data_IF_355287506454
#
_entry.id   IF_355287506454
#
_cell.length_a   1.000
_cell.length_b   1.000
_cell.length_c   1.000
_cell.angle_alpha   90.00
_cell.angle_beta   90.00
_cell.angle_gamma   90.00
#
_symmetry.space_group_name_H-M   'P 1'
#
loop_
_entity.id
_entity.type
_entity.pdbx_description
1 polymer ?
#
# COMPACT_ATOMS: atom_id res chain seq x y z
N UNK A 1 43.34 -36.75 8.70
CA UNK A 1 43.93 -36.15 8.55
C UNK A 1 43.37 -35.53 7.32
N UNK A 2 42.84 -34.53 7.14
CA UNK A 2 41.55 -34.41 6.13
C UNK A 2 42.20 -33.39 5.06
N UNK A 3 41.90 -34.00 3.53
CA UNK A 3 43.15 -33.58 2.54
C UNK A 3 43.13 -32.69 2.25
N UNK A 4 43.93 -31.86 1.84
CA UNK A 4 44.53 -30.51 1.34
C UNK A 4 43.10 -31.00 -0.16
N UNK A 5 42.59 -31.74 -0.70
CA UNK A 5 42.01 -32.30 -1.59
C UNK A 5 40.78 -31.88 -1.67
N UNK A 6 40.34 -31.85 0.06
CA UNK A 6 38.84 -31.23 0.01
C UNK A 6 38.69 -30.28 0.35
N UNK A 7 39.52 -28.87 0.29
CA UNK A 7 39.36 -27.80 0.08
C UNK A 7 38.49 -26.54 -0.60
N UNK A 8 39.03 -27.20 -1.71
CA UNK A 8 37.93 -26.51 -3.10
C UNK A 8 36.22 -27.30 -3.32
N UNK A 9 35.97 -28.32 -2.65
CA UNK A 9 35.46 -28.95 -2.65
C UNK A 9 34.12 -28.58 -1.71
N UNK A 10 34.67 -28.19 0.03
CA UNK A 10 34.03 -27.44 0.74
C UNK A 10 33.77 -25.88 0.56
N UNK A 11 34.54 -25.31 0.07
CA UNK A 11 34.26 -24.29 -0.46
C UNK A 11 33.17 -24.06 -1.64
N UNK A 12 33.20 -24.66 -2.53
CA UNK A 12 32.04 -25.12 -3.38
C UNK A 12 30.71 -25.03 -2.97
N UNK A 13 30.73 -25.98 -2.32
CA UNK A 13 29.30 -26.51 -0.97
C UNK A 13 29.14 -25.46 -0.25
N UNK A 14 30.12 -24.47 -0.04
CA UNK A 14 29.46 -23.50 1.17
C UNK A 14 29.15 -22.57 -0.09
N UNK A 15 29.58 -21.88 -1.18
CA UNK A 15 29.13 -21.32 -1.97
C UNK A 15 27.76 -21.65 -2.58
N UNK A 16 27.52 -22.81 -3.01
CA UNK A 16 26.02 -23.11 -3.27
C UNK A 16 25.21 -22.89 -2.59
N UNK A 17 25.69 -23.23 -1.26
CA UNK A 17 24.61 -23.10 0.19
C UNK A 17 24.49 -21.70 0.11
N UNK A 18 25.49 -20.80 0.25
CA UNK A 18 25.11 -19.42 0.01
C UNK A 18 24.44 -18.70 -1.04
N UNK A 19 24.43 -19.39 -1.92
CA UNK A 19 23.86 -19.12 -3.28
C UNK A 19 22.46 -19.55 -3.20
N UNK A 20 22.01 -20.42 -2.66
CA UNK A 20 20.78 -21.01 -2.39
C UNK A 20 19.68 -20.59 -1.30
N UNK A 21 20.69 -19.76 0.03
CA UNK A 21 20.06 -19.00 1.18
C UNK A 21 19.67 -17.59 -0.19
N UNK A 22 21.00 -16.88 -0.80
CA UNK A 22 20.71 -15.92 -1.30
C UNK A 22 19.33 -15.73 -2.13
N UNK A 23 19.08 -16.63 -2.97
CA UNK A 23 17.90 -17.42 -3.66
C UNK A 23 16.70 -17.60 -2.93
N UNK A 24 16.22 -18.18 -2.00
CA UNK A 24 15.56 -18.26 -1.16
C UNK A 24 14.76 -16.86 -0.44
N UNK A 25 16.12 -16.03 0.67
CA UNK A 25 15.71 -15.01 1.12
C UNK A 25 15.81 -13.66 0.40
N UNK A 26 15.93 -13.82 -1.12
CA UNK A 26 15.71 -12.49 -2.01
C UNK A 26 14.53 -13.00 -3.08
N UNK A 27 14.47 -14.08 -3.67
CA UNK A 27 14.08 -14.22 -4.85
C UNK A 27 12.31 -14.39 -4.64
N UNK A 28 12.04 -14.34 -3.58
CA UNK A 28 10.83 -15.18 -3.45
C UNK A 28 10.25 -14.26 -2.52
N UNK A 29 10.91 -12.97 -1.74
CA UNK A 29 10.45 -12.05 -0.94
C UNK A 29 10.15 -11.01 -2.30
N UNK A 30 10.97 -10.34 -2.74
CA UNK A 30 11.28 -10.24 -4.45
C UNK A 30 9.95 -10.16 -4.83
N UNK A 31 9.69 -11.45 -5.71
CA UNK A 31 8.33 -11.66 -6.08
C UNK A 31 7.42 -11.07 -5.55
N UNK A 32 6.82 -11.75 -3.77
CA UNK A 32 5.92 -11.25 -3.33
C UNK A 32 5.46 -9.36 -3.02
N UNK A 33 6.87 -9.00 -3.10
CA UNK A 33 7.03 -7.46 -3.12
C UNK A 33 6.53 -7.45 -4.32
N UNK A 34 7.07 -7.55 -5.38
CA UNK A 34 6.71 -6.94 -6.45
C UNK A 34 5.19 -7.37 -7.01
N UNK A 35 4.44 -8.20 -6.52
CA UNK A 35 2.83 -9.03 -6.66
C UNK A 35 1.85 -7.43 -5.86
N UNK A 36 2.31 -7.40 -4.60
CA UNK A 36 2.00 -6.64 -4.05
C UNK A 36 2.10 -5.33 -4.48
N UNK A 37 3.14 -5.09 -4.67
CA UNK A 37 3.41 -3.37 -5.41
C UNK A 37 2.49 -2.92 -6.66
N UNK A 38 2.45 -4.10 -7.43
CA UNK A 38 1.81 -4.19 -8.75
C UNK A 38 0.61 -4.02 -8.74
N UNK A 39 -0.05 -4.50 -7.64
CA UNK A 39 -1.72 -4.89 -7.49
C UNK A 39 -1.82 -3.00 -6.93
N UNK A 40 -0.82 -3.09 -5.37
CA UNK A 40 -1.20 -1.41 -5.22
C UNK A 40 -0.97 0.09 -6.46
N UNK A 41 -0.02 -0.16 -7.28
CA UNK A 41 0.12 0.51 -8.58
C UNK A 41 -0.96 0.55 -9.36
N UNK A 42 -1.79 -0.44 -9.71
CA UNK A 42 -3.02 -0.93 -10.86
C UNK A 42 -4.02 -0.21 -9.57
N UNK A 43 -4.29 -0.26 -8.56
CA UNK A 43 -5.34 0.27 -7.61
C UNK A 43 -5.29 1.88 -7.99
N UNK A 44 -4.27 2.32 -7.54
CA UNK A 44 -3.46 4.06 -7.51
C UNK A 44 -4.22 4.38 -8.84
N UNK A 45 -3.62 3.62 -10.07
CA UNK A 45 -3.94 4.45 -11.51
C UNK A 45 -5.09 4.12 -11.66
N UNK A 46 -6.07 3.16 -11.49
CA UNK A 46 -7.46 2.73 -11.29
C UNK A 46 -8.22 4.26 -10.45
N UNK A 47 -8.04 4.51 -9.33
CA UNK A 47 -8.26 5.36 -8.41
C UNK A 47 -8.04 6.68 -9.02
N UNK A 48 -6.50 7.25 -9.38
CA UNK A 48 -6.81 8.20 -10.27
C UNK A 48 -7.43 8.33 -11.46
N UNK A 49 -7.56 7.32 -12.07
CA UNK A 49 -8.42 7.66 -13.53
C UNK A 49 -9.90 7.94 -12.88
N UNK A 50 -10.32 7.01 -11.98
CA UNK A 50 -11.61 7.45 -11.18
C UNK A 50 -12.06 9.06 -10.77
N UNK A 51 -11.10 9.49 -10.33
CA UNK A 51 -11.10 11.13 -9.47
C UNK A 51 -11.18 11.52 -10.75
N UNK A 52 -10.13 11.60 -11.89
CA UNK A 52 -10.29 12.49 -13.00
C UNK A 52 -11.69 12.48 -13.85
N UNK A 53 -12.13 11.45 -13.82
CA UNK A 53 -13.49 10.95 -14.86
C UNK A 53 -14.27 11.56 -13.79
N UNK A 54 -14.51 11.07 -12.87
CA UNK A 54 -15.33 11.47 -11.53
C UNK A 54 -15.67 12.88 -11.62
N UNK A 55 -14.31 13.65 -11.24
CA UNK A 55 -14.21 15.07 -10.92
C UNK A 55 -15.02 15.84 -12.12
N UNK A 56 -14.17 14.95 -13.50
CA UNK A 56 -15.03 15.89 -14.33
C UNK A 56 -16.54 15.90 -14.36
N UNK A 57 -16.79 14.70 -14.54
CA UNK A 57 -18.59 14.32 -14.38
C UNK A 57 -19.60 15.21 -13.46
N UNK A 58 -18.83 14.90 -11.96
CA UNK A 58 -18.95 15.98 -11.27
C UNK A 58 -19.33 17.38 -11.12
N UNK A 59 -18.08 17.88 -11.65
CA UNK A 59 -18.29 19.38 -12.05
C UNK A 59 -19.78 19.60 -13.08
N UNK A 60 -19.18 19.08 -14.23
CA UNK A 60 -20.29 19.28 -15.81
C UNK A 60 -21.73 19.39 -14.64
N UNK A 61 -21.85 18.04 -14.05
CA UNK A 61 -23.44 18.10 -13.25
C UNK A 61 -23.37 18.97 -12.60
N UNK A 62 -22.82 19.77 -11.90
CA UNK A 62 -23.44 20.85 -10.85
C UNK A 62 -23.23 21.65 -11.42
N UNK A 63 -22.44 22.31 -12.49
CA UNK A 63 -22.76 23.80 -13.79
C UNK A 63 -24.02 23.70 -14.34
N UNK A 64 -24.67 22.44 -14.72
CA UNK A 64 -25.72 22.45 -15.12
C UNK A 64 -27.04 22.07 -14.02
N UNK A 65 -26.98 22.45 -12.88
CA UNK A 65 -27.90 22.03 -12.17
C UNK A 65 -27.82 24.05 -11.46
N UNK A 66 -26.63 24.74 -11.82
CA UNK A 66 -26.60 26.18 -11.49
C UNK A 66 -27.66 27.44 -12.88
N UNK A 67 -27.85 28.18 -12.49
CA UNK A 67 -28.38 29.10 -13.65
C UNK A 67 -27.25 29.29 -14.13
N UNK A 68 -28.16 30.12 -15.52
CA UNK A 68 -26.33 30.78 -16.80
C UNK A 68 -25.98 32.02 -15.63
N UNK A 69 -25.31 31.96 -16.30
CA UNK A 69 -24.31 33.30 -15.24
C UNK A 69 -22.78 33.06 -15.59
N UNK A 70 -21.71 34.30 -15.15
CA UNK A 70 -20.53 34.29 -14.90
C UNK A 70 -20.23 34.02 -13.08
N UNK A 71 -21.04 34.50 -12.73
CA UNK A 71 -20.81 34.39 -11.13
C UNK A 71 -21.58 33.00 -10.42
N UNK A 72 -22.38 32.31 -11.26
CA UNK A 72 -22.98 31.00 -10.84
C UNK A 72 -22.30 29.75 -11.64
N UNK A 73 -21.22 29.91 -12.53
CA UNK A 73 -20.71 28.97 -13.24
C UNK A 73 -18.88 29.28 -12.29
N UNK A 74 -18.34 30.38 -11.77
CA UNK A 74 -17.39 30.32 -10.81
C UNK A 74 -17.58 29.63 -9.47
N UNK A 75 -18.89 29.86 -9.07
CA UNK A 75 -19.32 29.20 -7.85
C UNK A 75 -19.14 27.92 -7.80
N UNK A 76 -19.83 27.17 -9.34
CA UNK A 76 -19.99 25.30 -9.55
C UNK A 76 -18.74 25.35 -9.61
N UNK A 77 -17.30 25.90 -9.93
CA UNK A 77 -15.86 24.93 -9.60
C UNK A 77 -15.33 25.32 -8.38
N UNK A 78 -15.42 26.11 -7.92
CA UNK A 78 -15.23 26.43 -6.44
C UNK A 78 -16.09 25.29 -5.75
N UNK A 79 -16.95 25.08 -5.42
CA UNK A 79 -17.85 23.65 -5.32
C UNK A 79 -17.40 22.59 -5.42
N UNK A 80 -17.40 22.32 -6.60
CA UNK A 80 -16.89 21.01 -7.07
C UNK A 80 -15.03 20.76 -6.76
N UNK A 81 -14.67 21.93 -6.51
CA UNK A 81 -12.96 22.00 -5.83
C UNK A 81 -13.50 21.42 -4.20
N UNK A 82 -13.92 22.00 -3.48
CA UNK A 82 -14.22 21.70 -2.03
C UNK A 82 -14.77 19.88 -2.19
N UNK A 83 -15.88 19.73 -3.19
CA UNK A 83 -16.22 18.23 -2.71
C UNK A 83 -15.16 17.42 -3.32
N UNK A 84 -14.46 18.10 -4.47
CA UNK A 84 -13.28 16.05 -4.28
C UNK A 84 -12.15 16.99 -3.16
N UNK A 85 -11.94 17.83 -2.57
CA UNK A 85 -11.37 17.81 -1.51
C UNK A 85 -11.59 17.42 -0.08
N UNK A 86 -13.01 17.13 0.14
CA UNK A 86 -13.66 16.54 1.07
C UNK A 86 -13.73 14.72 0.28
N UNK A 87 -14.09 14.78 -0.59
CA UNK A 87 -13.73 13.09 -1.07
C UNK A 87 -12.55 12.40 -0.19
N UNK A 88 -11.50 13.61 -1.26
CA UNK A 88 -10.15 12.92 -1.30
C UNK A 88 -9.53 13.05 0.41
N UNK A 89 -10.02 13.82 1.42
CA UNK A 89 -10.00 13.80 3.09
C UNK A 89 -10.60 12.40 3.37
N UNK A 90 -11.81 12.53 2.71
CA UNK A 90 -12.87 11.09 3.33
C UNK A 90 -11.92 9.83 3.23
N UNK A 91 -11.65 9.35 1.32
CA UNK A 91 -10.83 8.27 1.49
C UNK A 91 -9.92 8.32 2.19
N UNK A 92 -8.68 9.12 2.73
CA UNK A 92 -7.50 8.95 3.73
C UNK A 92 -8.06 8.85 5.14
N UNK A 93 -9.47 9.30 5.37
CA UNK A 93 -9.27 9.05 6.82
C UNK A 93 -10.26 7.32 6.85
N UNK A 94 -10.80 7.29 5.56
CA UNK A 94 -11.17 5.57 5.84
C UNK A 94 -10.24 4.60 5.68
N UNK A 95 -9.17 4.95 4.74
CA UNK A 95 -8.16 4.46 5.16
C UNK A 95 -7.41 4.03 6.03
N UNK A 96 -6.91 5.49 6.79
CA UNK A 96 -6.30 4.98 8.44
C UNK A 96 -7.21 4.55 9.16
N UNK A 97 -8.77 4.29 9.57
CA UNK A 97 -9.49 2.95 10.21
C UNK A 97 -8.92 1.94 9.95
N UNK A 98 -8.22 0.97 8.63
CA UNK A 98 -7.87 0.01 8.41
C UNK A 98 -6.76 -0.31 9.01
N UNK A 99 -5.94 0.60 9.36
CA UNK A 99 -4.73 0.54 10.14
C UNK A 99 -4.55 -0.03 11.72
N UNK A 100 -5.62 0.68 12.14
CA UNK A 100 -5.73 0.30 13.95
C UNK A 100 -6.06 -1.27 14.13
N UNK A 101 -5.97 -2.03 13.25
CA UNK A 101 -6.06 -3.56 13.84
C UNK A 101 -5.19 -4.36 13.12
N UNK A 102 -3.98 -4.38 12.14
CA UNK A 102 -3.45 -5.42 11.85
C UNK A 102 -2.62 -6.25 13.38
N UNK A 103 -3.38 -7.06 13.87
CA UNK A 103 -2.40 -7.72 15.06
C UNK A 103 -1.57 -6.88 16.23
N UNK A 104 -2.28 -7.12 16.94
CA UNK A 104 -1.13 -5.89 18.04
C UNK A 104 -0.29 -6.71 18.86
N UNK A 105 0.88 -6.57 18.81
CA UNK A 105 2.43 -7.31 19.40
C UNK A 105 1.37 -7.82 20.41
N UNK A 106 0.90 -7.27 20.94
CA UNK A 106 0.11 -8.37 22.48
C UNK A 106 -0.65 -9.51 22.34
N UNK A 107 -0.97 -9.43 20.75
CA UNK A 107 -1.31 -10.82 20.72
C UNK A 107 -0.62 -11.98 19.74
N UNK A 108 0.38 -11.61 19.86
CA UNK A 108 1.52 -12.58 19.46
C UNK A 108 2.59 -13.03 20.69
N UNK A 109 2.62 -11.92 22.10
CA UNK A 109 3.09 -12.42 23.18
C UNK A 109 2.45 -13.22 23.74
N UNK A 110 2.58 -14.15 24.44
CA UNK A 110 1.95 -15.02 25.41
C UNK A 110 1.97 -14.56 26.75
N UNK A 111 0.95 -13.89 27.21
CA UNK A 111 0.45 -13.16 27.91
C UNK A 111 1.66 -13.36 29.57
N UNK A 112 2.47 -12.55 29.76
CA UNK A 112 3.27 -12.43 30.73
C UNK A 112 2.71 -13.13 32.17
N UNK A 113 2.84 -14.20 32.42
CA UNK A 113 2.86 -14.65 33.73
C UNK A 113 2.72 -14.22 35.14
N UNK A 114 2.92 -12.90 34.88
CA UNK A 114 2.92 -11.78 36.20
C UNK A 114 2.04 -10.91 36.44
N UNK A 115 1.16 -10.94 35.47
CA UNK A 115 -0.42 -9.76 35.74
C UNK A 115 -0.94 -10.18 36.44
N UNK A 116 -1.39 -11.15 36.65
CA UNK A 116 -2.13 -12.16 37.46
C UNK A 116 -2.63 -11.99 39.39
N UNK A 117 -1.43 -11.37 39.62
CA UNK A 117 -1.24 -11.46 41.20
C UNK A 117 -0.84 -9.65 41.58
N UNK A 118 -1.94 -8.55 41.28
CA UNK A 118 -1.71 -7.52 42.27
C UNK A 118 -3.52 -7.17 42.10
#
# INVERSE_FOLDING_TARGET
MAGVQELPELISESLDLSKEYLRQETVEPAKRLGKVAGFGFAGAALFALAALLGGVAVNRWIIRLLPDGRAWSGLGYVLSALLLVAIAGLVIWAGRRGYEDPGSIRDVLPARDGDARE
#
